data_IF_651586523623
#
_entry.id   IF_651586523623
#
_cell.length_a   1.000
_cell.length_b   1.000
_cell.length_c   1.000
_cell.angle_alpha   90.00
_cell.angle_beta   90.00
_cell.angle_gamma   90.00
#
_symmetry.space_group_name_H-M   'P 1'
#
loop_
_entity.id
_entity.type
_entity.pdbx_description
1 polymer ?
#
# COMPACT_ATOMS: atom_id res chain seq x y z
N UNK A 1 11.97 -13.15 -0.23
CA UNK A 1 11.59 -14.61 -0.02
C UNK A 1 9.87 -15.02 -0.96
N UNK A 2 9.25 -13.77 -0.11
CA UNK A 2 7.90 -14.06 -0.97
C UNK A 2 7.52 -13.67 -1.91
N UNK A 3 8.57 -12.93 -2.55
CA UNK A 3 7.72 -12.60 -4.24
C UNK A 3 8.89 -13.73 -4.81
N UNK A 4 9.83 -14.30 -4.62
CA UNK A 4 10.24 -15.69 -5.35
C UNK A 4 9.67 -16.68 -5.04
N UNK A 5 8.97 -16.60 -4.01
CA UNK A 5 7.73 -17.74 -4.40
C UNK A 5 6.62 -18.08 -4.59
N UNK A 6 6.23 -16.53 -5.42
CA UNK A 6 5.05 -15.89 -5.95
C UNK A 6 4.17 -15.79 -5.19
N UNK A 7 4.31 -15.72 -4.00
CA UNK A 7 2.94 -15.12 -2.79
C UNK A 7 2.47 -13.59 -2.91
N UNK A 8 1.24 -13.55 -2.60
CA UNK A 8 0.68 -12.04 -2.55
C UNK A 8 1.80 -11.43 -1.14
N UNK A 9 1.60 -10.49 -1.82
CA UNK A 9 2.33 -9.41 -0.95
C UNK A 9 1.81 -8.02 -0.86
N UNK A 10 1.15 -7.70 0.70
CA UNK A 10 0.98 -6.10 0.85
C UNK A 10 1.74 -5.91 1.65
N UNK A 11 2.09 -4.48 1.56
CA UNK A 11 3.30 -3.67 1.83
C UNK A 11 2.42 -2.44 2.43
N UNK A 12 2.32 -2.05 4.43
CA UNK A 12 1.29 -1.12 4.52
C UNK A 12 2.81 -0.47 5.30
N UNK A 13 2.62 1.04 5.28
CA UNK A 13 3.80 2.21 5.13
C UNK A 13 5.06 1.76 5.25
N UNK A 14 5.81 1.52 6.32
CA UNK A 14 6.95 0.94 6.15
C UNK A 14 7.34 -0.44 4.67
N UNK A 15 6.40 -1.08 5.41
CA UNK A 15 6.06 -2.20 4.26
C UNK A 15 6.48 -1.81 2.78
N UNK A 16 5.47 -1.21 2.34
CA UNK A 16 5.70 0.06 0.90
C UNK A 16 7.07 0.56 0.71
N UNK A 17 7.87 1.06 1.81
CA UNK A 17 8.87 1.80 1.38
C UNK A 17 10.10 0.31 1.60
N UNK A 18 9.98 -0.54 1.92
CA UNK A 18 10.45 -1.45 1.51
C UNK A 18 10.55 -2.11 -0.08
N UNK A 19 9.37 -2.26 -0.15
CA UNK A 19 9.00 -2.52 -1.72
C UNK A 19 9.18 -2.04 -2.30
N UNK A 20 9.22 -0.82 -2.45
CA UNK A 20 9.69 0.63 -3.11
C UNK A 20 11.52 0.72 -3.51
N UNK A 21 12.44 -0.08 -2.45
CA UNK A 21 13.22 -0.51 -2.75
C UNK A 21 13.79 -1.73 -2.55
N UNK A 22 12.76 -2.75 -3.36
CA UNK A 22 12.97 -4.10 -4.09
C UNK A 22 14.13 -3.79 -5.24
N UNK A 23 15.03 -4.25 -5.37
CA UNK A 23 16.07 -4.66 -6.53
C UNK A 23 17.05 -3.51 -6.81
N UNK A 24 16.81 -2.79 -5.45
CA UNK A 24 17.82 -1.56 -5.01
C UNK A 24 19.14 -1.91 -4.37
N UNK A 25 20.34 -1.76 -4.92
CA UNK A 25 21.64 -2.08 -3.92
C UNK A 25 21.53 -0.85 -2.35
N UNK A 26 20.91 0.40 -2.48
CA UNK A 26 20.94 0.90 -0.93
C UNK A 26 19.68 1.27 -0.67
N UNK A 27 18.82 1.00 0.06
CA UNK A 27 17.82 1.10 0.87
C UNK A 27 17.59 2.85 0.97
N UNK A 28 16.59 3.42 0.34
CA UNK A 28 16.84 5.14 -0.08
C UNK A 28 15.50 5.36 0.44
N UNK A 29 14.88 6.44 1.43
CA UNK A 29 14.02 6.97 1.15
C UNK A 29 14.14 8.40 1.57
N UNK A 30 13.18 9.31 1.01
CA UNK A 30 13.06 11.06 1.03
C UNK A 30 12.17 11.49 1.63
N UNK A 31 12.99 12.70 2.28
CA UNK A 31 12.12 12.89 3.78
C UNK A 31 10.57 13.63 3.12
N UNK A 32 9.62 13.62 3.86
CA UNK A 32 8.30 14.12 3.69
C UNK A 32 8.54 15.32 3.74
N UNK A 33 8.18 16.80 2.41
CA UNK A 33 8.48 17.81 2.91
C UNK A 33 7.00 18.35 4.11
N UNK A 34 6.10 17.85 3.14
CA UNK A 34 5.03 18.61 4.22
C UNK A 34 4.34 17.69 5.40
N UNK A 35 5.60 17.73 6.29
CA UNK A 35 5.19 16.91 7.94
C UNK A 35 3.71 17.00 8.24
N UNK A 36 3.58 18.25 8.47
CA UNK A 36 2.22 18.46 9.07
C UNK A 36 0.94 17.54 8.21
N UNK A 37 0.92 17.16 6.92
CA UNK A 37 0.19 16.44 6.06
C UNK A 37 0.17 15.05 6.57
N UNK A 38 1.51 14.50 6.54
CA UNK A 38 1.96 13.06 6.58
C UNK A 38 2.31 12.67 7.62
N UNK A 39 2.75 13.31 8.95
CA UNK A 39 3.23 12.45 10.06
C UNK A 39 2.22 13.53 11.12
N UNK A 40 1.23 12.99 11.27
CA UNK A 40 0.39 13.17 12.38
C UNK A 40 -0.06 12.10 13.75
N UNK A 41 1.33 11.95 13.84
CA UNK A 41 1.79 10.99 15.10
C UNK A 41 1.28 11.69 16.27
N UNK A 42 1.64 13.20 16.50
CA UNK A 42 1.36 13.88 17.56
C UNK A 42 0.07 14.03 17.48
N UNK A 43 -1.23 13.78 16.89
CA UNK A 43 -2.39 13.98 17.34
C UNK A 43 -3.19 12.98 17.06
N UNK A 44 -2.81 11.99 18.10
CA UNK A 44 -3.39 10.57 18.10
C UNK A 44 -4.50 10.27 19.03
N UNK A 45 -5.17 11.11 19.24
CA UNK A 45 -6.34 11.06 19.52
C UNK A 45 -7.93 10.28 19.05
N UNK A 46 -6.94 9.63 17.39
CA UNK A 46 -8.03 8.90 16.72
C UNK A 46 -6.80 8.50 15.17
N UNK A 47 -6.15 7.40 15.40
CA UNK A 47 -5.88 6.85 14.12
C UNK A 47 -6.47 6.40 13.38
N UNK A 48 -7.89 6.39 13.36
CA UNK A 48 -8.55 6.01 12.15
C UNK A 48 -8.85 7.21 11.09
N UNK A 49 -8.81 8.41 11.88
CA UNK A 49 -9.12 9.83 11.40
C UNK A 49 -8.50 9.78 10.04
N UNK A 50 -9.04 9.93 8.96
CA UNK A 50 -8.43 10.67 7.49
C UNK A 50 -8.19 11.82 7.93
N UNK A 51 -6.78 12.41 7.21
CA UNK A 51 -6.30 13.09 6.86
C UNK A 51 -5.92 14.05 6.22
N UNK A 52 -5.63 13.49 4.88
CA UNK A 52 -5.73 13.93 3.82
C UNK A 52 -6.22 12.90 2.16
N UNK A 53 -6.40 13.32 1.44
CA UNK A 53 -6.63 12.96 -0.05
C UNK A 53 -5.68 12.40 -0.52
N UNK A 54 -6.22 10.89 -1.27
CA UNK A 54 -4.94 10.40 -2.25
C UNK A 54 -5.63 9.74 -3.19
N UNK A 55 -5.22 10.12 -4.64
CA UNK A 55 -5.89 10.25 -6.10
C UNK A 55 -5.40 8.72 -6.18
N UNK A 56 -6.00 8.09 -6.96
CA UNK A 56 -5.88 6.33 -7.38
C UNK A 56 -5.75 6.20 -9.15
N UNK A 57 -5.18 5.71 -9.60
CA UNK A 57 -4.82 5.71 -11.20
C UNK A 57 -6.19 4.87 -11.18
N UNK A 58 -6.76 4.92 -12.36
CA UNK A 58 -8.09 3.72 -12.86
C UNK A 58 -7.40 2.67 -13.80
N UNK A 59 -6.15 2.51 -14.04
CA UNK A 59 -5.68 1.38 -14.92
C UNK A 59 -4.91 1.00 -13.90
N UNK A 60 -5.44 0.87 -12.59
CA UNK A 60 -4.23 0.18 -11.38
C UNK A 60 -5.66 -0.83 -10.44
N UNK A 61 -4.68 -1.83 -9.93
CA UNK A 61 -5.27 -2.82 -9.04
C UNK A 61 -5.86 -2.86 -8.13
N UNK A 62 -5.31 -1.33 -7.67
CA UNK A 62 -6.10 -0.79 -6.01
C UNK A 62 -7.22 0.00 -6.42
N UNK A 63 -7.50 0.52 -7.91
CA UNK A 63 -8.46 0.89 -8.44
C UNK A 63 -9.87 -0.28 -8.21
N UNK A 64 -9.66 -1.36 -9.11
CA UNK A 64 -10.18 -2.37 -9.30
C UNK A 64 -10.79 -2.82 -7.58
N UNK A 65 -10.02 -2.72 -6.76
CA UNK A 65 -10.77 -3.31 -5.34
C UNK A 65 -11.42 -2.13 -4.74
N UNK A 66 -11.05 -0.72 -5.25
CA UNK A 66 -11.60 0.50 -4.32
C UNK A 66 -13.00 0.94 -4.97
N UNK A 67 -13.05 1.00 -6.38
CA UNK A 67 -13.82 1.54 -7.45
C UNK A 67 -13.90 3.22 -7.31
N UNK A 68 -13.00 4.00 -7.02
CA UNK A 68 -12.75 5.45 -6.61
C UNK A 68 -11.46 6.18 -7.32
N UNK A 69 -11.67 7.09 -7.82
CA UNK A 69 -10.43 7.94 -8.16
C UNK A 69 -10.27 8.25 -7.28
N UNK A 70 -10.68 8.70 -5.39
CA UNK A 70 -10.05 9.40 -4.93
C UNK A 70 -10.64 8.98 -3.15
N UNK A 71 -9.88 8.76 -2.40
CA UNK A 71 -9.95 8.70 -1.06
C UNK A 71 -9.60 9.36 -0.26
N UNK A 72 -9.88 9.69 0.87
CA UNK A 72 -9.32 10.23 2.39
C UNK A 72 -9.23 9.06 2.94
N UNK A 73 -7.51 9.06 3.37
CA UNK A 73 -6.84 8.40 4.37
C UNK A 73 -5.63 8.96 5.95
N UNK A 74 -6.04 7.98 6.68
CA UNK A 74 -4.87 8.42 7.70
C UNK A 74 -3.35 8.51 7.18
N UNK A 75 -2.57 8.85 8.38
CA UNK A 75 -0.86 9.19 7.93
C UNK A 75 -0.18 9.49 9.07
N UNK A 76 0.83 8.54 9.14
CA UNK A 76 1.97 8.44 10.16
C UNK A 76 3.39 8.07 9.46
N UNK A 77 3.68 8.97 8.35
CA UNK A 77 4.84 8.94 7.91
C UNK A 77 5.49 10.21 7.75
N UNK A 78 7.01 9.96 7.87
CA UNK A 78 8.05 11.21 7.58
C UNK A 78 8.87 11.01 6.67
N UNK A 79 9.02 9.44 6.14
CA UNK A 79 9.46 9.16 4.79
C UNK A 79 8.53 9.14 3.72
N UNK A 80 8.83 8.99 2.72
CA UNK A 80 8.18 8.76 1.42
C UNK A 80 8.96 8.08 0.44
N UNK A 81 8.96 6.56 -0.22
CA UNK A 81 9.04 6.19 -1.54
C UNK A 81 9.38 6.95 -2.33
N UNK A 82 10.68 6.26 -3.03
CA UNK A 82 10.86 7.27 -4.27
C UNK A 82 10.55 5.53 -5.57
N UNK A 83 10.13 6.92 -6.97
CA UNK A 83 9.69 5.79 -7.57
C UNK A 83 10.99 5.09 -8.27
N UNK A 84 10.24 3.69 -8.04
CA UNK A 84 11.29 2.51 -8.69
C UNK A 84 10.56 1.41 -10.04
N UNK A 85 11.51 1.31 -11.13
CA UNK A 85 10.91 0.40 -12.41
C UNK A 85 10.45 -0.41 -12.46
N UNK A 86 10.32 -1.41 -11.36
CA UNK A 86 9.99 -2.50 -10.96
C UNK A 86 8.55 -2.45 -10.62
N UNK A 87 8.12 -0.98 -10.55
CA UNK A 87 6.95 -0.83 -9.80
C UNK A 87 6.16 0.14 -10.41
N UNK A 88 4.96 0.00 -10.75
CA UNK A 88 3.77 1.29 -10.94
C UNK A 88 3.59 1.84 -9.78
N UNK A 89 3.34 3.27 -9.87
CA UNK A 89 2.82 4.27 -8.95
C UNK A 89 1.54 4.25 -9.31
N UNK A 90 0.59 4.09 -8.55
CA UNK A 90 -0.76 3.67 -8.83
C UNK A 90 -1.79 5.34 -7.52
N UNK A 91 -0.92 5.74 -7.19
CA UNK A 91 -1.70 6.62 -5.98
C UNK A 91 -0.50 7.74 -5.57
N UNK A 92 -1.30 9.17 -5.29
CA UNK A 92 -0.94 9.88 -4.66
C UNK A 92 -1.29 11.03 -3.96
N UNK A 93 -0.75 11.48 -2.84
CA UNK A 93 -1.34 12.57 -2.45
C UNK A 93 -1.41 13.98 -3.15
N UNK A 94 -2.14 14.55 -2.35
CA UNK A 94 -2.21 16.15 -3.17
C UNK A 94 -0.74 16.48 -3.40
N UNK A 95 -0.16 16.65 -2.66
CA UNK A 95 1.07 17.54 -2.57
C UNK A 95 1.99 16.38 -3.48
N UNK A 96 1.59 15.66 -4.00
CA UNK A 96 2.56 14.38 -4.99
C UNK A 96 3.26 13.17 -3.93
N UNK A 97 3.12 13.38 -3.17
CA UNK A 97 3.86 11.99 -2.44
C UNK A 97 3.74 10.59 -2.90
N UNK A 98 4.05 9.91 -2.73
CA UNK A 98 3.96 8.16 -3.27
C UNK A 98 3.00 7.53 -2.20
N UNK A 99 2.00 7.20 -2.82
CA UNK A 99 1.02 6.88 -1.91
C UNK A 99 0.39 5.48 -2.16
N UNK A 100 0.46 5.12 -3.06
CA UNK A 100 0.34 3.43 -3.40
C UNK A 100 1.75 2.66 -4.88
N UNK A 101 1.96 1.45 -4.29
CA UNK A 101 2.41 1.25 -5.83
C UNK A 101 2.11 -0.37 -6.05
N UNK A 102 2.28 -0.59 -7.22
CA UNK A 102 2.25 -1.51 -7.70
C UNK A 102 2.99 -2.47 -8.13
N UNK A 103 3.76 -4.16 -7.80
CA UNK A 103 5.00 -5.02 -8.65
C UNK A 103 4.40 -5.27 -9.71
N UNK A 104 5.54 -4.65 -11.19
CA UNK A 104 5.07 -5.21 -12.22
C UNK A 104 4.76 -6.41 -13.02
N UNK A 105 4.05 -7.28 -13.68
CA UNK A 105 3.89 -8.42 -14.23
C UNK A 105 3.90 -9.29 -12.94
N UNK A 106 3.47 -9.34 -11.80
CA UNK A 106 3.03 -10.12 -10.55
C UNK A 106 2.11 -10.19 -10.20
N UNK A 107 1.13 -11.08 -10.09
CA UNK A 107 0.02 -11.35 -10.09
C UNK A 107 -0.89 -10.82 -8.35
N UNK A 108 -0.31 -10.53 -7.25
CA UNK A 108 -0.79 -9.69 -6.11
C UNK A 108 0.59 -9.11 -5.44
N UNK A 109 1.26 -7.76 -5.52
CA UNK A 109 2.24 -7.23 -5.05
C UNK A 109 2.04 -6.00 -4.63
N UNK A 110 0.92 -5.33 -3.64
CA UNK A 110 0.79 -4.20 -3.11
C UNK A 110 1.48 -3.41 -2.27
N UNK A 111 1.60 -2.45 -2.24
CA UNK A 111 2.18 -1.41 -1.07
C UNK A 111 1.18 -0.04 -0.78
N UNK A 112 0.77 0.47 -0.03
CA UNK A 112 0.18 1.36 0.54
C UNK A 112 0.99 2.37 1.79
N UNK A 113 0.86 3.59 1.24
CA UNK A 113 1.01 4.34 2.66
C UNK A 113 0.87 4.32 3.85
N UNK A 114 -0.25 4.55 3.95
CA UNK A 114 -1.35 4.84 4.78
C UNK A 114 -1.57 3.76 5.53
N UNK A 115 -2.27 3.16 6.81
CA UNK A 115 -2.40 2.34 7.40
C UNK A 115 -3.67 1.88 7.07
N UNK A 116 -4.05 1.22 6.57
CA UNK A 116 -6.01 0.49 5.89
C UNK A 116 -6.57 -0.17 7.30
N UNK A 117 -5.36 -0.97 7.62
CA UNK A 117 -5.54 -1.95 9.11
C UNK A 117 -5.90 -0.96 10.44
N UNK A 118 -5.51 0.47 10.64
CA UNK A 118 -6.20 1.01 11.74
C UNK A 118 -7.62 2.01 11.28
N UNK A 119 -8.33 1.82 9.98
CA UNK A 119 -9.52 2.22 9.49
C UNK A 119 -10.80 1.30 8.95
N UNK A 120 -10.24 -0.05 9.79
CA UNK A 120 -11.17 -1.05 9.25
C UNK A 120 -12.72 -0.86 10.12
N UNK A 121 -12.84 -0.48 11.09
CA UNK A 121 -14.01 0.12 11.62
C UNK A 121 -15.11 1.36 11.08
N UNK A 122 -14.12 2.28 10.31
CA UNK A 122 -14.61 3.41 10.07
C UNK A 122 -14.36 3.55 8.26
N UNK A 123 -13.28 2.38 7.62
CA UNK A 123 -13.88 2.85 6.32
C UNK A 123 -13.39 1.75 5.27
N UNK A 124 -14.39 1.60 4.51
CA UNK A 124 -15.41 0.85 3.33
C UNK A 124 -14.01 0.26 2.81
N UNK A 125 -13.32 1.09 2.27
CA UNK A 125 -12.08 0.87 1.31
C UNK A 125 -10.83 0.19 1.57
N UNK A 126 -10.53 0.60 3.32
CA UNK A 126 -9.47 -0.02 3.72
C UNK A 126 -10.28 -2.12 4.41
N UNK A 127 -11.33 -2.36 4.48
CA UNK A 127 -11.97 -3.74 4.07
C UNK A 127 -11.92 -4.37 3.15
N UNK A 128 -11.91 -3.41 2.30
CA UNK A 128 -11.81 -3.98 0.67
C UNK A 128 -10.59 -4.79 0.45
N UNK A 129 -9.48 -3.37 0.91
CA UNK A 129 -7.89 -3.86 0.29
C UNK A 129 -7.33 -5.36 0.72
N UNK A 130 -7.61 -5.01 2.48
CA UNK A 130 -7.32 -6.46 3.12
C UNK A 130 -7.82 -7.33 2.75
N UNK A 131 -9.55 -7.70 2.77
CA UNK A 131 -9.96 -8.60 2.24
C UNK A 131 -9.54 -9.11 0.70
N UNK A 132 -9.52 -8.28 0.06
CA UNK A 132 -8.66 -8.73 -1.24
C UNK A 132 -7.57 -9.36 -0.91
N UNK A 133 -6.61 -8.71 -0.08
CA UNK A 133 -5.28 -9.72 -0.06
C UNK A 133 -5.71 -10.99 0.60
N UNK A 134 -6.42 -11.01 1.68
CA UNK A 134 -6.78 -12.53 2.33
C UNK A 134 -7.44 -13.54 1.18
N UNK A 135 -7.68 -13.03 -0.01
CA UNK A 135 -8.52 -13.66 -0.91
C UNK A 135 -7.36 -14.15 -1.66
N UNK A 136 -6.91 -13.35 -2.00
CA UNK A 136 -5.48 -14.16 -2.59
C UNK A 136 -4.49 -14.75 -2.25
N UNK A 137 -4.21 -14.55 -1.07
CA UNK A 137 -3.25 -15.36 -0.11
C UNK A 137 -4.01 -16.63 0.40
N UNK A 138 -5.47 -16.71 0.20
CA UNK A 138 -6.28 -17.75 0.34
C UNK A 138 -6.45 -19.07 -0.87
N UNK A 139 -6.12 -18.25 -1.75
CA UNK A 139 -6.15 -19.34 -3.28
C UNK A 139 -4.70 -19.79 -3.44
N UNK A 140 -3.46 -19.10 -2.91
CA UNK A 140 -2.24 -19.46 -3.08
C UNK A 140 -2.07 -20.97 -2.02
N UNK A 141 -3.08 -20.81 -0.56
CA UNK A 141 -2.61 -21.51 0.23
C UNK A 141 -3.32 -23.30 -0.24
N UNK A 142 -4.41 -22.88 -0.93
CA UNK A 142 -5.10 -24.59 -1.50
C UNK A 142 -4.08 -25.13 -2.52
N UNK A 143 -3.41 -24.62 -3.35
CA UNK A 143 -2.43 -25.11 -4.42
C UNK A 143 -1.08 -25.75 -3.15
N UNK A 144 -0.83 -25.11 -1.97
CA UNK A 144 0.06 -25.92 -1.52
C UNK A 144 -0.62 -27.51 -1.13
N UNK A 145 -1.94 -27.65 -0.38
CA UNK A 145 -2.42 -28.57 -0.10
C UNK A 145 -2.60 -29.61 -0.95
N UNK A 146 -2.88 -29.38 -2.30
CA UNK A 146 -2.65 -30.14 -3.70
C UNK A 146 -1.21 -31.28 -3.98
N UNK A 147 -0.57 -30.33 -3.20
CA UNK A 147 1.16 -31.01 -3.57
C UNK A 147 1.70 -31.84 -2.17
N UNK A 148 0.77 -31.65 -1.04
CA UNK A 148 0.95 -32.31 -0.35
C UNK A 148 0.74 -34.33 -0.13
N UNK A 149 -0.70 -34.46 -1.22
CA UNK A 149 -1.00 -35.75 -1.50
C UNK A 149 -0.19 -36.55 -2.76
#
# INVERSE_FOLDING_TARGET
EALKRGLPVLGVCLGMQLLSNYHKDEFILKEVENKQLHNTIWVREDEAKPVHKVLINKNSKLYEIIGKEEIAVNSFHSKEALKNDNFNTVAFSEDGVIEGIELKNYPFCMGVQWHPELMLDTDINSIKILKCFIEEASKHHKDIEVVRL
#
